data_IF_233541685217
#
_entry.id   IF_233541685217
#
_cell.length_a   1.000
_cell.length_b   1.000
_cell.length_c   1.000
_cell.angle_alpha   90.00
_cell.angle_beta   90.00
_cell.angle_gamma   90.00
#
_symmetry.space_group_name_H-M   'P 1'
#
loop_
_entity.id
_entity.type
_entity.pdbx_description
1 polymer ?
#
# COMPACT_ATOMS: atom_id res chain seq x y z
N UNK A 1 -1.27 -17.58 8.11
CA UNK A 1 -1.77 -18.86 7.03
C UNK A 1 -2.93 -18.50 6.10
N UNK A 2 -2.77 -18.44 5.14
CA UNK A 2 -4.41 -18.39 4.31
C UNK A 2 -4.79 -18.83 2.89
N UNK A 3 -6.03 -19.69 2.95
CA UNK A 3 -6.32 -20.51 2.13
C UNK A 3 -6.99 -19.36 0.90
N UNK A 4 -6.75 -19.47 -0.23
CA UNK A 4 -7.39 -18.81 -1.13
C UNK A 4 -7.68 -20.35 -2.24
N UNK A 5 -9.26 -19.92 -2.22
CA UNK A 5 -10.36 -20.60 -2.78
C UNK A 5 -11.31 -19.92 -3.83
N UNK A 6 -10.82 -20.41 -5.22
CA UNK A 6 -11.64 -19.44 -6.12
C UNK A 6 -12.60 -20.81 -6.72
N UNK A 7 -14.38 -20.51 -6.92
CA UNK A 7 -15.00 -21.39 -7.41
C UNK A 7 -14.69 -21.93 -8.87
N UNK A 8 -15.70 -23.08 -8.53
CA UNK A 8 -15.36 -23.82 -10.43
C UNK A 8 -16.11 -23.32 -11.58
N UNK A 9 -15.88 -23.11 -12.48
CA UNK A 9 -16.20 -23.06 -13.77
C UNK A 9 -16.87 -23.71 -14.18
N UNK A 10 -18.62 -23.60 -14.91
CA UNK A 10 -19.05 -24.76 -15.51
C UNK A 10 -18.62 -25.03 -16.94
N UNK A 11 -18.56 -26.40 -17.35
CA UNK A 11 -17.94 -26.37 -18.79
C UNK A 11 -19.09 -25.68 -19.64
N UNK A 12 -18.71 -24.59 -20.34
CA UNK A 12 -18.84 -23.90 -21.59
C UNK A 12 -19.39 -22.46 -21.33
N UNK A 13 -18.86 -21.91 -20.40
CA UNK A 13 -19.12 -20.36 -19.84
C UNK A 13 -17.98 -19.78 -20.87
N UNK A 14 -18.52 -18.49 -22.02
CA UNK A 14 -17.87 -17.92 -22.88
C UNK A 14 -16.44 -16.87 -21.38
N UNK A 15 -15.38 -17.45 -22.34
CA UNK A 15 -13.84 -16.33 -21.37
C UNK A 15 -14.39 -14.81 -21.48
N UNK A 16 -15.77 -14.24 -21.58
CA UNK A 16 -15.49 -12.49 -21.16
C UNK A 16 -16.51 -12.67 -20.25
N UNK A 17 -17.05 -13.37 -19.73
CA UNK A 17 -18.34 -13.26 -18.93
C UNK A 17 -17.50 -12.75 -17.08
N UNK A 18 -18.24 -11.47 -16.89
CA UNK A 18 -17.38 -10.51 -15.67
C UNK A 18 -17.35 -11.85 -14.50
N UNK A 19 -16.28 -12.25 -13.83
CA UNK A 19 -16.25 -13.65 -12.87
C UNK A 19 -16.33 -12.30 -11.37
N UNK A 20 -17.26 -13.34 -10.30
CA UNK A 20 -17.31 -12.24 -9.34
C UNK A 20 -16.28 -12.52 -8.18
N UNK A 21 -15.53 -12.01 -7.43
CA UNK A 21 -14.31 -12.13 -6.88
C UNK A 21 -13.37 -13.24 -6.99
N UNK A 22 -12.79 -13.43 -7.48
CA UNK A 22 -12.14 -14.57 -8.14
C UNK A 22 -11.53 -15.53 -7.20
N UNK A 23 -11.63 -14.86 -6.06
CA UNK A 23 -10.81 -15.68 -5.23
C UNK A 23 -11.53 -15.03 -3.32
N UNK A 24 -12.09 -16.08 -2.59
CA UNK A 24 -12.05 -15.84 -1.39
C UNK A 24 -11.05 -15.94 -0.74
N UNK A 25 -10.37 -15.59 0.08
CA UNK A 25 -9.33 -15.66 1.38
C UNK A 25 -9.90 -16.02 2.54
N UNK A 26 -9.73 -17.05 2.87
CA UNK A 26 -10.24 -17.82 4.25
C UNK A 26 -8.96 -18.16 5.27
N UNK A 27 -8.56 -17.31 6.66
CA UNK A 27 -7.47 -17.98 7.46
C UNK A 27 -7.80 -19.23 7.66
N UNK A 28 -7.15 -20.02 7.66
CA UNK A 28 -6.82 -21.45 7.39
C UNK A 28 -5.81 -21.34 9.10
N UNK A 29 -5.94 -22.66 9.88
CA UNK A 29 -5.42 -22.68 10.69
C UNK A 29 -4.93 -24.45 10.71
N UNK A 30 -3.54 -24.81 10.24
CA UNK A 30 -3.14 -25.98 10.66
C UNK A 30 -2.62 -26.83 11.74
N UNK A 31 -3.29 -26.20 12.87
CA UNK A 31 -2.48 -26.40 13.90
C UNK A 31 -3.62 -27.91 14.73
N UNK A 32 -3.21 -27.79 16.22
CA UNK A 32 -3.62 -28.99 16.92
C UNK A 32 -3.16 -30.89 15.64
N UNK A 33 -4.51 -31.69 16.00
CA UNK A 33 -4.47 -32.88 15.56
C UNK A 33 -4.94 -32.62 14.04
N UNK A 34 -4.09 -32.93 12.99
CA UNK A 34 -4.35 -33.10 11.37
C UNK A 34 -5.51 -33.46 11.24
N UNK A 35 -5.99 -34.56 11.18
CA UNK A 35 -7.56 -35.38 11.38
C UNK A 35 -9.00 -33.84 11.82
N UNK A 36 -8.94 -32.90 13.15
CA UNK A 36 -9.63 -32.25 12.85
C UNK A 36 -9.79 -30.96 12.02
N UNK A 37 -8.42 -30.88 12.07
CA UNK A 37 -8.24 -29.66 10.61
C UNK A 37 -8.68 -29.94 9.20
N UNK A 38 -8.18 -30.99 9.04
CA UNK A 38 -9.15 -31.78 7.48
C UNK A 38 -10.57 -31.85 7.59
N UNK A 39 -11.77 -32.32 8.72
CA UNK A 39 -13.09 -31.98 8.95
C UNK A 39 -13.22 -30.93 8.96
N UNK A 40 -12.53 -29.47 9.41
CA UNK A 40 -12.51 -28.69 8.93
C UNK A 40 -12.50 -27.99 7.53
N UNK A 41 -11.00 -27.89 6.74
CA UNK A 41 -10.78 -27.92 5.10
C UNK A 41 -12.23 -28.71 4.48
N UNK A 42 -12.42 -30.05 5.02
CA UNK A 42 -13.70 -30.70 3.89
C UNK A 42 -15.08 -29.91 3.96
N UNK A 43 -15.24 -28.95 5.12
CA UNK A 43 -16.65 -27.95 4.74
C UNK A 43 -16.23 -27.12 4.35
N UNK A 44 -15.07 -26.53 4.42
CA UNK A 44 -14.50 -25.26 3.03
C UNK A 44 -14.90 -25.49 1.40
N UNK A 45 -14.32 -26.91 1.46
CA UNK A 45 -13.59 -27.48 -0.04
C UNK A 45 -15.47 -27.90 -0.42
N UNK A 46 -16.24 -28.37 0.22
CA UNK A 46 -17.79 -28.63 -0.32
C UNK A 46 -18.29 -27.25 -0.07
N UNK A 47 -18.30 -26.44 0.14
CA UNK A 47 -18.79 -25.41 0.44
C UNK A 47 -18.78 -24.53 -1.22
N UNK A 48 -17.83 -24.58 -1.81
CA UNK A 48 -16.60 -24.12 -2.84
C UNK A 48 -17.06 -25.03 -4.03
N UNK A 49 -17.11 -26.27 -4.07
CA UNK A 49 -16.99 -27.20 -5.13
C UNK A 49 -15.45 -27.29 -5.77
N UNK A 50 -14.25 -26.46 -5.39
CA UNK A 50 -13.27 -26.21 -5.42
C UNK A 50 -13.05 -28.07 -5.81
N UNK A 51 -11.70 -28.40 -7.00
CA UNK A 51 -11.19 -29.16 -7.70
C UNK A 51 -9.62 -29.55 -7.27
N UNK A 52 -9.20 -28.45 -6.63
CA UNK A 52 -7.83 -28.65 -6.47
C UNK A 52 -7.44 -27.98 -4.96
N UNK A 53 -6.71 -28.39 -4.08
CA UNK A 53 -6.36 -27.90 -2.69
C UNK A 53 -4.49 -27.49 -3.03
N UNK A 54 -3.99 -26.41 -3.13
CA UNK A 54 -2.81 -26.05 -3.52
C UNK A 54 -1.90 -25.93 -1.73
N UNK A 55 -0.66 -26.87 -1.61
CA UNK A 55 0.13 -27.32 -0.59
C UNK A 55 1.69 -26.67 -0.38
N UNK A 56 2.20 -26.28 0.62
CA UNK A 56 3.49 -26.25 0.89
C UNK A 56 4.53 -26.79 1.98
N UNK A 57 3.39 -27.17 2.93
CA UNK A 57 4.17 -27.77 4.41
C UNK A 57 3.64 -29.52 4.14
N UNK A 58 4.94 -30.29 4.52
CA UNK A 58 4.26 -32.21 4.71
C UNK A 58 3.08 -32.13 5.56
N UNK A 59 2.83 -31.22 6.53
CA UNK A 59 1.83 -31.30 7.42
C UNK A 59 0.56 -30.85 6.46
N UNK A 60 0.10 -29.89 5.73
CA UNK A 60 -0.53 -29.13 5.04
C UNK A 60 -1.24 -30.16 3.91
N UNK A 61 -0.31 -31.03 3.19
CA UNK A 61 -0.35 -32.02 2.23
C UNK A 61 -1.08 -33.18 2.93
N UNK A 62 -0.40 -33.57 4.17
CA UNK A 62 -1.79 -34.96 5.10
C UNK A 62 -3.08 -33.96 5.35
N UNK A 63 -3.27 -32.98 5.93
CA UNK A 63 -4.78 -32.47 6.10
C UNK A 63 -5.34 -31.76 4.63
N UNK A 64 -4.85 -31.89 3.55
CA UNK A 64 -5.68 -31.65 2.52
C UNK A 64 -5.90 -32.96 2.03
N UNK A 65 -4.87 -34.20 1.77
CA UNK A 65 -5.02 -35.16 1.29
C UNK A 65 -5.98 -35.98 1.82
N UNK A 66 -6.23 -35.46 3.20
CA UNK A 66 -7.22 -36.51 4.61
C UNK A 66 -8.45 -35.44 3.65
N UNK A 67 -8.60 -34.40 3.56
CA UNK A 67 -9.81 -33.78 3.06
C UNK A 67 -10.47 -34.14 1.99
N UNK A 68 -9.65 -34.54 0.72
CA UNK A 68 -9.95 -34.84 -0.45
C UNK A 68 -10.80 -35.89 -0.49
N UNK A 69 -9.59 -37.04 0.53
CA UNK A 69 -10.29 -38.48 0.70
C UNK A 69 -11.42 -38.32 1.31
N UNK A 70 -11.62 -37.47 2.44
CA UNK A 70 -12.79 -37.43 2.85
C UNK A 70 -14.38 -37.31 2.75
N UNK A 71 -14.11 -36.11 1.52
CA UNK A 71 -14.89 -35.90 0.71
C UNK A 71 -14.94 -36.50 -0.69
N UNK A 72 -14.04 -37.76 -0.86
CA UNK A 72 -14.53 -38.48 -2.15
C UNK A 72 -14.23 -38.19 -3.32
N UNK A 73 -13.76 -36.80 -3.42
CA UNK A 73 -13.72 -36.11 -4.96
C UNK A 73 -12.47 -34.94 -4.07
N UNK A 74 -11.43 -34.78 -5.21
CA UNK A 74 -10.49 -33.35 -5.01
C UNK A 74 -9.24 -33.62 -5.17
N UNK A 75 -8.45 -33.10 -5.58
CA UNK A 75 -7.18 -33.23 -6.12
C UNK A 75 -6.20 -32.61 -4.91
N UNK A 76 -4.78 -32.55 -5.11
CA UNK A 76 -3.95 -31.92 -3.99
C UNK A 76 -3.09 -31.30 -4.96
N UNK A 77 -2.41 -29.97 -5.04
CA UNK A 77 -1.34 -29.84 -5.59
C UNK A 77 -0.21 -29.06 -4.85
N UNK A 78 0.87 -29.92 -4.68
CA UNK A 78 2.48 -30.17 -3.99
C UNK A 78 3.18 -29.01 -4.63
N UNK A 79 3.00 -28.15 -4.06
CA UNK A 79 3.77 -27.04 -4.79
C UNK A 79 5.07 -26.10 -3.67
N UNK A 80 6.37 -26.08 -4.57
CA UNK A 80 7.64 -25.73 -3.90
C UNK A 80 8.05 -24.14 -4.24
N UNK A 81 8.26 -23.78 -2.72
CA UNK A 81 9.20 -22.47 -3.48
C UNK A 81 9.85 -22.78 -4.21
N UNK A 82 10.72 -21.39 -5.41
CA UNK A 82 11.14 -21.42 -5.80
C UNK A 82 13.23 -21.46 -5.11
N UNK A 83 13.88 -22.28 -5.66
CA UNK A 83 14.94 -22.32 -4.63
C UNK A 83 15.03 -23.73 -3.99
N UNK A 84 13.87 -24.28 -3.48
CA UNK A 84 13.40 -25.36 -2.43
C UNK A 84 13.11 -26.48 -2.95
N UNK A 85 13.87 -27.52 -3.00
CA UNK A 85 13.66 -29.04 -3.28
C UNK A 85 12.25 -29.14 -2.47
N UNK A 86 11.40 -30.43 -3.03
CA UNK A 86 10.37 -30.65 -2.36
C UNK A 86 10.87 -31.68 -1.55
N UNK A 87 10.64 -31.20 -0.10
CA UNK A 87 10.55 -31.91 1.31
C UNK A 87 9.25 -32.51 1.54
N UNK A 88 9.80 -34.06 1.21
CA UNK A 88 8.99 -35.09 2.01
C UNK A 88 9.29 -36.35 2.71
N UNK A 89 8.47 -35.74 3.92
CA UNK A 89 8.87 -36.88 5.04
C UNK A 89 8.36 -37.89 5.36
N UNK A 90 7.89 -38.44 6.15
CA UNK A 90 6.80 -40.05 6.36
C UNK A 90 5.52 -39.36 5.95
N UNK A 91 5.50 -38.22 6.50
CA UNK A 91 3.92 -37.74 6.74
C UNK A 91 3.19 -37.27 5.20
N UNK A 92 4.45 -36.74 4.74
CA UNK A 92 3.98 -36.17 2.89
C UNK A 92 3.32 -37.51 1.76
N UNK A 93 4.99 -38.76 2.46
CA UNK A 93 4.53 -40.01 1.80
C UNK A 93 3.42 -40.70 1.81
N UNK A 94 2.91 -40.51 2.62
CA UNK A 94 1.55 -41.41 3.18
C UNK A 94 0.53 -40.05 2.91
N UNK A 95 0.57 -39.15 2.90
CA UNK A 95 -0.24 -38.24 2.27
C UNK A 95 -0.77 -38.12 0.90
N UNK A 96 0.83 -38.36 0.40
CA UNK A 96 0.52 -38.28 -1.22
C UNK A 96 -0.05 -39.82 -2.08
N UNK A 97 -0.21 -40.78 -0.82
CA UNK A 97 -1.12 -42.45 -1.70
C UNK A 97 -2.67 -41.91 -0.98
N UNK A 98 -3.14 -41.01 0.13
CA UNK A 98 -4.36 -40.74 0.27
C UNK A 98 -5.29 -40.46 -0.87
N UNK A 99 -4.54 -39.22 -1.02
CA UNK A 99 -5.29 -38.56 -2.38
C UNK A 99 -4.23 -38.53 -4.14
N UNK A 100 -5.17 -38.09 -5.00
CA UNK A 100 -4.24 -37.70 -6.18
C UNK A 100 -3.84 -36.27 -6.40
N UNK A 101 -2.35 -36.32 -6.31
CA UNK A 101 -1.59 -35.26 -6.06
C UNK A 101 -0.72 -34.77 -7.14
N UNK A 102 -0.80 -33.91 -7.56
CA UNK A 102 0.02 -33.16 -8.63
C UNK A 102 1.52 -32.68 -8.10
N UNK A 103 2.37 -32.19 -8.55
CA UNK A 103 3.77 -31.38 -8.28
C UNK A 103 3.57 -30.38 -9.20
N UNK A 104 4.23 -29.07 -8.34
CA UNK A 104 4.87 -27.94 -9.16
C UNK A 104 5.79 -27.27 -8.59
N UNK A 105 6.49 -27.32 -9.55
CA UNK A 105 8.38 -26.36 -9.46
C UNK A 105 7.92 -25.24 -9.76
N UNK A 106 8.76 -24.35 -9.32
CA UNK A 106 8.87 -22.72 -9.65
C UNK A 106 9.83 -22.59 -10.96
N UNK A 107 10.86 -23.59 -10.66
CA UNK A 107 11.51 -23.91 -11.83
C UNK A 107 12.58 -25.13 -12.19
N UNK A 108 12.38 -25.58 -13.63
CA UNK A 108 12.63 -26.71 -14.10
C UNK A 108 13.86 -26.80 -13.09
N UNK A 109 14.80 -26.58 -12.65
CA UNK A 109 16.01 -26.74 -11.92
C UNK A 109 15.66 -27.03 -10.52
N UNK A 110 14.55 -26.62 -9.79
CA UNK A 110 13.82 -27.28 -8.44
C UNK A 110 13.18 -28.31 -8.55
N UNK A 111 13.09 -28.75 -9.66
CA UNK A 111 12.37 -30.07 -10.03
C UNK A 111 13.36 -31.04 -10.61
N UNK A 112 14.61 -30.46 -11.52
CA UNK A 112 15.55 -31.62 -11.44
C UNK A 112 15.79 -32.29 -10.31
N UNK A 113 16.07 -31.24 -9.29
CA UNK A 113 17.21 -31.54 -7.82
C UNK A 113 16.29 -31.97 -7.17
N UNK A 114 14.42 -32.41 -7.11
CA UNK A 114 13.79 -32.71 -6.56
C UNK A 114 13.11 -34.43 -6.85
N UNK A 115 12.84 -35.36 -5.30
CA UNK A 115 13.08 -36.54 -5.50
C UNK A 115 11.35 -36.88 -5.43
N UNK A 116 11.12 -36.97 -6.77
CA UNK A 116 9.32 -36.82 -7.10
C UNK A 116 8.89 -38.37 -6.94
N UNK A 117 7.45 -38.51 -6.05
CA UNK A 117 7.10 -39.68 -5.78
C UNK A 117 6.71 -40.18 -7.62
N UNK A 118 6.47 -41.18 -7.56
CA UNK A 118 6.64 -42.49 -8.27
C UNK A 118 4.57 -42.45 -9.06
N UNK A 119 4.03 -41.82 -7.37
CA UNK A 119 2.34 -41.98 -7.26
C UNK A 119 1.84 -40.31 -8.00
N UNK A 120 2.80 -39.35 -8.38
CA UNK A 120 2.35 -37.97 -8.94
C UNK A 120 1.52 -38.62 -10.58
N UNK A 121 0.30 -37.72 -9.78
CA UNK A 121 -0.50 -37.78 -10.91
C UNK A 121 -0.59 -36.72 -12.00
N UNK A 122 0.32 -35.50 -11.38
CA UNK A 122 1.27 -34.71 -12.97
C UNK A 122 2.51 -33.83 -12.58
N UNK A 123 3.17 -33.44 -13.12
CA UNK A 123 4.67 -32.68 -12.63
C UNK A 123 4.70 -31.59 -13.49
N UNK A 124 4.08 -30.20 -13.19
CA UNK A 124 4.35 -29.32 -13.85
C UNK A 124 5.26 -28.37 -13.31
N UNK A 125 6.46 -27.69 -14.10
CA UNK A 125 6.97 -26.51 -14.06
C UNK A 125 5.69 -25.03 -13.81
N UNK A 126 5.71 -24.59 -13.46
CA UNK A 126 5.02 -23.30 -13.15
C UNK A 126 6.24 -22.04 -13.19
N UNK A 127 6.88 -21.70 -14.25
CA UNK A 127 8.03 -20.73 -13.76
C UNK A 127 7.82 -19.44 -13.62
N UNK A 128 7.93 -18.77 -12.45
CA UNK A 128 7.78 -17.80 -11.99
C UNK A 128 8.17 -16.52 -13.23
N UNK A 129 6.97 -15.57 -13.33
CA UNK A 129 7.45 -14.71 -14.43
C UNK A 129 8.93 -13.82 -14.39
N UNK A 130 9.48 -13.88 -13.42
CA UNK A 130 10.78 -13.04 -12.62
C UNK A 130 11.79 -14.26 -12.57
N UNK A 131 12.53 -13.86 -13.23
CA UNK A 131 14.25 -14.93 -13.27
C UNK A 131 14.39 -14.98 -12.22
N UNK A 132 14.53 -15.71 -11.09
CA UNK A 132 15.43 -15.92 -9.98
C UNK A 132 16.73 -16.30 -9.87
N UNK A 133 17.19 -16.48 -11.08
CA UNK A 133 19.12 -15.91 -11.13
C UNK A 133 19.28 -14.78 -11.14
N UNK A 134 18.37 -13.45 -11.42
CA UNK A 134 18.43 -12.37 -11.39
C UNK A 134 18.60 -11.83 -9.96
N UNK A 135 17.97 -12.33 -8.85
CA UNK A 135 18.31 -11.80 -7.88
C UNK A 135 19.71 -12.59 -6.86
N UNK A 136 20.26 -11.27 -6.53
CA UNK A 136 21.57 -12.07 -5.74
C UNK A 136 21.14 -12.23 -4.34
N UNK A 137 21.82 -13.72 -4.15
CA UNK A 137 21.10 -14.43 -2.85
C UNK A 137 22.08 -13.91 -1.90
N UNK A 138 22.90 -13.06 -1.79
CA UNK A 138 24.04 -12.40 -0.42
C UNK A 138 24.60 -11.33 -0.75
N UNK A 139 23.79 -10.27 -0.76
CA UNK A 139 24.47 -9.28 -0.78
C UNK A 139 25.56 -8.46 -1.86
N UNK A 140 25.87 -9.63 -3.01
CA UNK A 140 27.21 -9.47 -3.56
C UNK A 140 26.27 -9.23 -4.95
N UNK A 141 27.34 -7.92 -5.95
CA UNK A 141 27.08 -7.34 -7.36
C UNK A 141 26.86 -8.91 -7.86
N UNK A 142 25.86 -8.83 -9.07
CA UNK A 142 26.05 -9.44 -10.47
C UNK A 142 27.30 -9.25 -10.99
N UNK A 143 28.05 -9.60 -11.24
CA UNK A 143 29.15 -9.41 -12.38
C UNK A 143 28.33 -8.95 -13.48
N UNK A 144 29.02 -7.65 -14.36
CA UNK A 144 28.65 -6.96 -15.07
C UNK A 144 28.72 -8.08 -16.45
N UNK A 145 27.99 -9.20 -17.46
CA UNK A 145 28.42 -9.75 -18.07
C UNK A 145 28.59 -8.85 -19.56
N UNK A 146 29.87 -9.35 -19.96
CA UNK A 146 30.48 -8.47 -21.36
C UNK A 146 30.35 -9.36 -22.32
N UNK A 147 30.24 -8.12 -23.32
CA UNK A 147 29.20 -8.65 -24.90
C UNK A 147 27.84 -7.98 -24.37
N UNK A 148 27.45 -7.44 -25.50
CA UNK A 148 27.80 -6.91 -27.05
C UNK A 148 28.21 -5.46 -27.38
N UNK A 149 29.02 -5.71 -28.68
CA UNK A 149 29.16 -4.83 -29.09
C UNK A 149 28.66 -3.94 -30.06
N UNK A 150 28.05 -2.34 -29.91
CA UNK A 150 27.89 -1.44 -31.22
C UNK A 150 27.89 -0.15 -30.10
N UNK A 151 28.61 0.79 -31.15
CA UNK A 151 28.91 2.02 -30.92
C UNK A 151 27.98 3.10 -30.66
N UNK A 152 27.51 3.66 -29.45
CA UNK A 152 26.69 4.99 -29.87
C UNK A 152 27.05 5.76 -28.52
N UNK A 153 28.23 7.53 -28.64
CA UNK A 153 28.23 7.60 -27.73
C UNK A 153 27.45 8.95 -27.49
N UNK A 154 26.23 8.56 -26.52
CA UNK A 154 25.76 8.95 -25.51
C UNK A 154 26.30 9.43 -23.95
N UNK A 155 26.68 10.40 -23.69
CA UNK A 155 27.31 10.74 -22.39
C UNK A 155 26.06 10.52 -21.30
N UNK A 156 25.64 9.58 -20.90
CA UNK A 156 25.29 8.48 -19.82
C UNK A 156 24.85 9.78 -19.15
N UNK A 157 23.69 10.37 -18.51
CA UNK A 157 23.60 11.47 -17.65
C UNK A 157 23.62 10.82 -16.21
N UNK A 158 23.77 11.18 -14.73
CA UNK A 158 24.24 10.88 -14.10
C UNK A 158 23.38 10.20 -13.23
N UNK A 159 23.39 8.68 -12.58
CA UNK A 159 21.94 8.27 -11.70
C UNK A 159 21.72 9.27 -10.85
N UNK A 160 20.12 10.01 -11.07
CA UNK A 160 19.31 10.74 -9.75
C UNK A 160 18.68 9.30 -8.76
N UNK A 161 18.44 9.74 -7.70
CA UNK A 161 18.46 9.03 -6.60
C UNK A 161 17.24 9.78 -5.59
N UNK A 162 16.00 8.84 -5.67
CA UNK A 162 14.92 8.94 -4.72
C UNK A 162 15.09 8.68 -3.65
N UNK A 163 14.77 9.15 -2.30
CA UNK A 163 15.30 8.38 -1.33
C UNK A 163 13.94 8.62 -0.53
N UNK A 164 13.31 7.02 -0.18
CA UNK A 164 12.00 7.00 0.10
C UNK A 164 11.82 6.47 1.88
N UNK A 165 11.67 7.25 2.85
CA UNK A 165 11.83 6.51 4.31
C UNK A 165 10.13 6.14 4.65
N UNK A 166 10.72 4.64 4.47
CA UNK A 166 9.30 3.54 5.15
C UNK A 166 9.26 3.76 6.31
N UNK A 167 8.13 3.25 7.09
CA UNK A 167 7.69 2.89 8.13
C UNK A 167 6.57 2.14 8.63
N UNK A 168 6.88 1.20 9.40
CA UNK A 168 5.76 0.15 9.33
C UNK A 168 5.00 0.62 10.06
N UNK A 169 4.37 1.19 10.27
CA UNK A 169 3.00 1.62 10.48
C UNK A 169 2.06 2.46 9.40
N UNK A 170 2.98 2.55 8.72
CA UNK A 170 2.49 3.47 7.39
C UNK A 170 3.04 2.83 6.27
N UNK A 171 2.90 1.50 5.98
CA UNK A 171 3.40 0.54 4.95
C UNK A 171 3.06 0.84 3.61
N UNK A 172 1.84 1.31 3.42
CA UNK A 172 0.74 1.79 2.21
C UNK A 172 1.79 2.73 1.11
N UNK A 173 2.45 3.54 2.06
CA UNK A 173 3.18 4.94 1.66
C UNK A 173 4.47 4.59 0.78
N UNK A 174 5.18 3.52 1.27
CA UNK A 174 5.93 3.01 0.26
C UNK A 174 5.61 2.30 -0.67
N UNK A 175 5.07 1.43 -0.62
CA UNK A 175 3.92 1.10 -1.34
C UNK A 175 4.01 1.98 -2.79
N UNK A 176 2.99 3.33 -2.69
CA UNK A 176 2.96 4.31 -3.73
C UNK A 176 4.76 4.54 -4.12
N UNK A 177 5.45 4.90 -3.50
CA UNK A 177 6.80 4.92 -3.95
C UNK A 177 7.32 4.37 -5.40
N UNK A 178 6.94 3.17 -4.73
CA UNK A 178 7.26 1.63 -5.84
C UNK A 178 6.23 1.84 -7.04
N UNK A 179 5.51 2.38 -6.87
CA UNK A 179 4.41 2.74 -8.07
C UNK A 179 4.94 3.87 -8.91
N UNK A 180 5.32 5.11 -7.84
CA UNK A 180 5.67 6.19 -8.54
C UNK A 180 7.33 6.22 -9.80
N UNK A 181 8.37 4.99 -9.19
CA UNK A 181 8.68 4.35 -10.25
C UNK A 181 8.59 3.40 -10.93
N UNK A 182 7.83 3.13 -11.15
CA UNK A 182 7.57 2.16 -12.12
C UNK A 182 6.63 2.81 -13.23
N UNK A 183 5.83 4.14 -12.84
CA UNK A 183 5.62 5.15 -13.90
C UNK A 183 6.49 5.75 -14.47
N UNK A 184 7.88 6.50 -13.72
CA UNK A 184 8.74 7.17 -14.11
C UNK A 184 9.35 6.71 -14.99
N UNK A 185 9.88 5.08 -14.60
CA UNK A 185 11.23 4.53 -14.93
C UNK A 185 11.88 4.80 -17.19
N UNK A 186 10.18 4.44 -17.55
CA UNK A 186 9.97 4.81 -18.88
C UNK A 186 10.74 6.04 -19.37
N UNK A 187 10.48 6.89 -18.48
CA UNK A 187 10.87 8.44 -19.48
C UNK A 187 11.90 9.05 -18.94
N UNK A 188 12.80 8.44 -17.25
CA UNK A 188 13.56 8.06 -16.59
C UNK A 188 14.55 7.36 -16.49
N UNK A 189 15.28 6.69 -17.21
CA UNK A 189 16.30 5.57 -16.93
C UNK A 189 17.29 5.87 -16.16
N UNK A 190 17.94 6.88 -15.79
CA UNK A 190 19.07 6.87 -14.81
C UNK A 190 18.25 7.41 -13.67
N UNK A 191 16.90 7.02 -13.20
CA UNK A 191 15.91 6.85 -11.63
C UNK A 191 16.47 5.62 -11.67
N UNK A 192 16.80 5.48 -9.78
CA UNK A 192 16.87 5.30 -8.84
C UNK A 192 15.93 5.48 -7.83
N UNK A 193 15.47 4.46 -6.87
CA UNK A 193 14.74 4.35 -5.46
C UNK A 193 15.41 3.73 -4.80
N UNK A 194 15.59 4.24 -3.10
CA UNK A 194 16.33 3.91 -2.17
C UNK A 194 15.05 3.51 -0.83
N UNK A 195 14.56 2.67 -0.96
CA UNK A 195 13.27 2.39 0.26
C UNK A 195 14.08 1.98 1.75
N UNK A 196 14.11 2.92 2.70
CA UNK A 196 14.94 2.89 3.99
C UNK A 196 13.86 2.76 4.99
N UNK A 197 13.84 1.34 5.51
CA UNK A 197 12.73 0.66 6.89
C UNK A 197 13.82 0.32 7.47
N UNK A 198 13.02 0.09 9.40
CA UNK A 198 12.72 -1.34 9.70
C UNK A 198 11.79 -1.80 8.70
N UNK A 199 11.78 -2.95 8.12
CA UNK A 199 11.07 -3.98 7.22
C UNK A 199 10.28 -3.17 5.81
N UNK A 200 11.55 -2.61 5.04
CA UNK A 200 11.54 -2.00 4.14
C UNK A 200 12.14 -3.36 3.33
N UNK A 201 12.75 -3.94 4.03
CA UNK A 201 13.06 -5.36 3.34
C UNK A 201 12.21 -6.49 3.67
N UNK A 202 10.82 -5.78 4.08
CA UNK A 202 9.27 -6.78 4.36
C UNK A 202 9.01 -7.35 2.28
N UNK A 203 9.07 -8.59 2.40
CA UNK A 203 8.83 -9.47 1.41
C UNK A 203 7.87 -8.82 0.36
N UNK A 204 6.61 -8.67 0.86
CA UNK A 204 5.37 -7.86 0.23
C UNK A 204 6.29 -6.61 -0.67
N UNK A 205 6.57 -5.68 0.07
CA UNK A 205 7.70 -4.56 -0.84
C UNK A 205 8.22 -4.95 -1.90
N UNK A 206 9.22 -6.16 -1.58
CA UNK A 206 10.36 -7.13 -2.67
C UNK A 206 9.39 -7.13 -3.71
N UNK A 207 8.44 -8.08 -3.42
CA UNK A 207 7.25 -8.45 -4.46
C UNK A 207 6.33 -7.59 -5.35
N UNK A 208 6.39 -6.44 -4.26
CA UNK A 208 5.42 -5.50 -5.47
C UNK A 208 6.52 -4.69 -6.28
N UNK A 209 7.78 -4.60 -5.95
CA UNK A 209 8.97 -4.19 -7.04
C UNK A 209 8.71 -4.65 -8.56
N UNK A 210 9.17 -5.91 -8.06
CA UNK A 210 8.95 -7.60 -8.79
C UNK A 210 7.80 -7.68 -9.43
N UNK A 211 6.35 -7.37 -8.98
CA UNK A 211 5.24 -7.22 -9.85
C UNK A 211 4.66 -6.02 -11.22
N UNK A 212 5.57 -4.75 -10.60
CA UNK A 212 5.67 -4.05 -11.17
C UNK A 212 7.26 -3.64 -11.91
N UNK A 213 7.72 -4.74 -12.00
CA UNK A 213 9.00 -4.81 -13.05
C UNK A 213 10.05 -3.74 -12.80
N UNK A 214 10.19 -3.15 -11.57
CA UNK A 214 11.06 -2.16 -11.22
C UNK A 214 12.14 -2.30 -10.21
N UNK A 215 11.91 -4.07 -9.77
CA UNK A 215 12.72 -4.34 -8.88
C UNK A 215 14.66 -3.70 -9.21
N UNK A 216 14.89 -3.64 -10.20
CA UNK A 216 16.63 -3.27 -10.53
C UNK A 216 16.55 -1.72 -10.69
N UNK A 217 15.62 -1.02 -10.19
CA UNK A 217 15.60 0.18 -9.68
C UNK A 217 14.96 0.48 -8.35
N UNK A 218 15.30 -0.44 -7.37
CA UNK A 218 14.44 -0.24 -6.38
C UNK A 218 15.60 -0.68 -5.17
N UNK A 219 16.32 -0.34 -4.47
CA UNK A 219 17.12 -0.87 -3.44
C UNK A 219 16.43 -0.85 -2.17
N UNK A 220 16.31 -1.58 -1.33
CA UNK A 220 15.78 -1.61 0.20
C UNK A 220 16.80 -1.76 1.01
N UNK A 221 17.12 -0.70 1.86
CA UNK A 221 17.79 -0.28 3.18
C UNK A 221 17.71 0.39 4.35
N UNK A 222 17.96 -0.39 5.46
CA UNK A 222 17.47 0.16 7.17
C UNK A 222 16.57 1.79 7.01
N UNK A 223 15.85 1.89 8.22
CA UNK A 223 14.95 3.75 8.21
C UNK A 223 15.95 4.56 8.41
N UNK A 224 16.54 5.95 7.94
CA UNK A 224 17.46 6.73 9.12
C UNK A 224 16.90 6.60 10.42
N UNK A 225 16.61 6.25 10.91
CA UNK A 225 16.24 5.40 12.29
C UNK A 225 16.79 3.74 12.58
N UNK A 226 17.18 3.42 11.52
CA UNK A 226 17.75 2.00 11.14
C UNK A 226 19.51 2.15 10.69
N UNK A 227 19.47 2.95 10.55
CA UNK A 227 20.94 3.36 9.42
C UNK A 227 21.43 5.00 10.23
N UNK A 228 22.70 4.77 11.25
CA UNK A 228 23.49 5.82 11.86
C UNK A 228 23.43 7.22 11.01
N UNK A 229 23.47 8.07 11.21
CA UNK A 229 24.23 9.12 10.94
C UNK A 229 25.45 9.44 9.80
N UNK A 230 26.47 8.26 10.12
CA UNK A 230 27.28 8.42 9.25
C UNK A 230 27.50 7.57 7.66
N UNK A 231 26.53 6.59 8.34
CA UNK A 231 25.69 5.57 6.82
C UNK A 231 24.91 6.89 6.31
N UNK A 232 23.91 7.59 6.58
CA UNK A 232 23.50 8.51 5.83
C UNK A 232 24.37 9.09 5.20
N UNK A 233 25.07 10.25 6.13
CA UNK A 233 26.17 11.01 5.38
C UNK A 233 27.13 10.18 3.93
N UNK A 234 27.57 8.92 4.09
CA UNK A 234 28.50 8.10 3.37
C UNK A 234 27.32 7.97 1.89
N UNK A 235 26.47 7.33 2.41
CA UNK A 235 25.13 7.38 1.30
C UNK A 235 24.82 9.15 0.06
N UNK A 236 24.47 10.03 1.10
CA UNK A 236 24.78 11.26 0.51
C UNK A 236 25.78 12.06 -0.03
N UNK A 237 27.49 11.04 -0.17
CA UNK A 237 28.77 12.22 -0.43
C UNK A 237 28.79 12.40 -2.30
N UNK A 238 28.90 13.11 -2.06
CA UNK A 238 29.07 13.71 -3.05
C UNK A 238 27.76 13.58 -4.55
N UNK A 239 26.43 13.38 -3.69
CA UNK A 239 25.43 12.95 -4.70
C UNK A 239 24.38 13.99 -5.00
N UNK A 240 23.73 14.28 -5.59
CA UNK A 240 22.59 14.98 -5.28
C UNK A 240 21.43 14.75 -5.13
N UNK A 241 20.37 15.08 -3.59
CA UNK A 241 20.05 14.59 -2.68
C UNK A 241 19.06 15.23 -1.92
N UNK A 242 17.11 15.30 -2.16
CA UNK A 242 16.47 15.54 -1.08
C UNK A 242 15.43 14.42 -0.11
N UNK A 243 15.33 14.82 0.54
CA UNK A 243 14.47 14.49 1.79
C UNK A 243 13.36 14.96 1.56
N UNK A 244 11.57 14.10 2.25
CA UNK A 244 10.43 14.55 1.85
C UNK A 244 9.69 14.05 2.95
N UNK A 245 9.52 14.87 4.14
CA UNK A 245 8.69 14.73 5.45
C UNK A 245 7.51 14.80 5.29
N UNK A 246 6.25 14.05 5.71
CA UNK A 246 4.49 13.93 5.69
C UNK A 246 4.40 14.08 7.28
N UNK A 247 5.30 14.66 7.81
CA UNK A 247 4.54 14.29 9.49
C UNK A 247 5.34 15.72 10.08
N UNK A 248 5.56 16.69 9.37
CA UNK A 248 6.02 17.93 9.58
C UNK A 248 5.34 19.01 11.09
N UNK A 249 3.93 18.14 11.63
CA UNK A 249 3.44 18.73 12.53
C UNK A 249 4.45 17.93 14.09
N UNK A 250 5.63 17.68 14.21
CA UNK A 250 6.37 17.02 15.37
C UNK A 250 7.21 17.83 15.16
N UNK A 251 7.80 19.62 14.69
CA UNK A 251 8.97 19.82 14.70
C UNK A 251 8.94 19.90 16.32
N UNK A 252 7.85 20.44 17.08
CA UNK A 252 8.21 20.44 18.56
C UNK A 252 8.46 19.71 19.47
N UNK A 253 8.81 18.28 19.00
CA UNK A 253 8.98 17.00 19.91
C UNK A 253 9.80 16.69 19.51
N UNK A 254 11.07 17.54 19.71
CA UNK A 254 12.70 17.40 19.53
C UNK A 254 13.07 16.49 20.47
N UNK A 255 12.63 16.34 21.47
CA UNK A 255 13.21 15.65 22.58
C UNK A 255 12.41 14.40 22.18
N UNK A 256 12.38 13.84 21.35
CA UNK A 256 11.79 12.32 21.11
C UNK A 256 13.35 12.11 20.39
N UNK A 257 13.44 10.86 20.44
CA UNK A 257 15.18 10.02 20.04
C UNK A 257 14.88 9.84 17.98
N UNK A 258 13.37 9.70 18.08
CA UNK A 258 13.10 9.29 16.35
C UNK A 258 12.67 10.71 15.65
N UNK A 259 12.46 11.86 16.33
CA UNK A 259 12.42 12.94 16.10
C UNK A 259 13.99 13.87 16.15
N UNK A 260 14.59 13.80 16.82
CA UNK A 260 15.91 14.00 16.52
C UNK A 260 16.90 13.70 15.97
N UNK A 261 16.90 12.38 15.76
CA UNK A 261 17.28 11.36 14.41
C UNK A 261 16.88 11.83 12.94
N UNK A 262 15.69 12.75 12.51
CA UNK A 262 15.06 12.65 11.52
C UNK A 262 15.84 14.55 11.07
N UNK A 263 15.52 15.42 12.26
CA UNK A 263 16.52 16.57 12.39
C UNK A 263 17.97 16.31 12.03
N UNK A 264 18.88 15.37 12.74
CA UNK A 264 20.10 14.96 12.16
C UNK A 264 20.20 14.48 10.88
N UNK A 265 19.57 13.60 10.30
CA UNK A 265 19.80 13.22 8.96
C UNK A 265 19.06 14.60 8.08
N UNK A 266 17.85 15.22 8.09
CA UNK A 266 17.50 15.96 7.55
C UNK A 266 18.67 17.08 7.30
N UNK A 267 19.28 17.65 8.25
CA UNK A 267 20.90 18.34 8.10
C UNK A 267 21.83 18.17 7.15
N UNK A 268 21.61 16.72 6.74
CA UNK A 268 22.71 16.18 5.59
C UNK A 268 22.12 16.29 4.56
N UNK A 269 21.09 16.42 4.00
CA UNK A 269 20.18 16.91 3.11
C UNK A 269 20.46 18.09 2.37
N UNK A 270 20.68 18.41 0.82
CA UNK A 270 20.06 19.55 -0.05
C UNK A 270 19.07 19.97 -0.13
N UNK A 271 17.74 19.55 0.33
CA UNK A 271 16.53 20.01 0.37
C UNK A 271 16.27 19.39 1.11
N UNK A 272 15.18 19.66 2.29
CA UNK A 272 14.78 18.63 2.81
C UNK A 272 13.02 19.53 3.08
N UNK A 273 11.95 18.48 1.84
CA UNK A 273 10.58 18.86 2.05
C UNK A 273 9.56 18.54 2.86
N UNK A 274 9.30 19.61 3.26
CA UNK A 274 8.07 19.34 4.30
C UNK A 274 6.41 19.84 3.65
N UNK A 275 5.48 18.76 4.37
CA UNK A 275 4.20 19.22 3.70
C UNK A 275 3.30 20.25 4.74
N UNK A 276 4.42 20.96 5.40
CA UNK A 276 3.86 22.24 6.11
C UNK A 276 5.22 22.59 6.86
N UNK A 277 4.41 23.86 8.03
CA UNK A 277 5.77 24.08 8.88
C UNK A 277 6.90 24.66 8.65
N UNK A 278 7.05 24.91 7.36
CA UNK A 278 8.67 24.58 7.00
C UNK A 278 9.67 26.07 6.98
N UNK A 279 8.75 27.21 7.95
CA UNK A 279 9.73 27.79 8.61
C UNK A 279 9.75 27.49 10.16
N UNK A 280 9.21 26.91 10.35
CA UNK A 280 9.76 26.21 11.96
C UNK A 280 10.47 25.26 11.87
N UNK A 281 10.32 24.28 10.28
CA UNK A 281 11.68 23.27 10.23
C UNK A 281 12.92 24.05 9.64
N UNK A 282 12.80 25.31 9.24
CA UNK A 282 14.22 25.95 8.82
C UNK A 282 14.95 26.47 10.46
N UNK A 283 14.21 27.37 11.51
CA UNK A 283 14.04 27.61 12.61
C UNK A 283 14.62 26.33 13.38
N UNK A 284 15.15 25.10 13.23
CA UNK A 284 15.89 23.84 13.50
C UNK A 284 17.15 23.90 12.52
N UNK A 285 17.19 24.41 11.84
CA UNK A 285 18.05 24.73 10.61
C UNK A 285 18.43 23.60 10.26
N UNK A 286 17.42 22.83 9.34
CA UNK A 286 17.01 22.16 8.13
C UNK A 286 17.21 23.01 6.85
N UNK A 287 17.78 22.88 5.61
CA UNK A 287 17.50 23.41 4.25
C UNK A 287 15.92 23.03 3.74
N UNK A 288 14.83 23.39 4.78
CA UNK A 288 13.68 22.99 4.33
C UNK A 288 12.63 23.97 3.55
N UNK A 289 11.63 22.95 2.66
CA UNK A 289 11.31 24.11 1.32
C UNK A 289 9.62 23.28 1.79
N UNK A 290 8.45 23.96 1.31
CA UNK A 290 6.96 23.84 1.37
C UNK A 290 6.97 22.92 0.24
N UNK A 291 6.58 21.25 0.25
CA UNK A 291 6.17 20.48 -0.58
C UNK A 291 4.78 20.09 -0.23
N UNK A 292 3.62 20.41 -0.69
CA UNK A 292 2.40 20.13 -0.14
C UNK A 292 2.06 18.42 -0.30
N UNK A 293 1.66 17.48 0.52
CA UNK A 293 1.43 16.51 -0.02
C UNK A 293 0.46 16.01 -1.54
N UNK A 294 0.60 14.57 -1.94
CA UNK A 294 0.03 14.35 -3.22
C UNK A 294 -0.65 12.51 -3.05
N UNK A 295 -1.50 12.12 -4.08
CA UNK A 295 -1.86 10.95 -3.93
C UNK A 295 -1.49 10.44 -5.02
N UNK A 296 -1.65 9.39 -5.29
CA UNK A 296 -1.18 7.89 -6.61
C UNK A 296 -2.08 8.22 -7.26
N UNK A 297 -1.72 8.61 -8.68
CA UNK A 297 -2.47 8.44 -9.69
C UNK A 297 -3.53 8.07 -9.96
N UNK A 298 -3.56 6.65 -9.75
CA UNK A 298 -4.07 5.31 -9.74
C UNK A 298 -4.98 5.34 -9.24
N UNK A 299 -4.95 5.57 -8.17
CA UNK A 299 -6.62 5.97 -7.17
C UNK A 299 -7.54 6.10 -7.68
N UNK A 300 -8.95 5.06 -8.01
CA UNK A 300 -9.71 5.53 -8.92
C UNK A 300 -11.12 5.47 -8.23
N UNK A 301 -12.36 5.86 -8.57
CA UNK A 301 -13.46 5.79 -7.60
C UNK A 301 -14.27 3.96 -8.28
N UNK A 302 -14.30 3.20 -7.38
CA UNK A 302 -15.59 2.47 -7.26
C UNK A 302 -16.59 2.17 -7.59
N UNK A 303 -17.30 1.30 -7.88
CA UNK A 303 -18.84 1.41 -7.80
C UNK A 303 -18.99 1.42 -6.53
N UNK A 304 -20.20 1.89 -5.78
CA UNK A 304 -20.49 2.07 -4.75
C UNK A 304 -21.17 0.73 -3.95
N UNK A 305 -20.44 0.54 -2.84
CA UNK A 305 -20.94 -0.95 -2.27
C UNK A 305 -21.64 -0.22 -1.20
N UNK A 306 -23.29 -1.25 -0.92
CA UNK A 306 -23.64 -1.13 0.04
C UNK A 306 -23.16 -1.21 1.63
N UNK A 307 -22.14 -2.14 1.70
CA UNK A 307 -21.54 -2.05 2.93
C UNK A 307 -20.71 -1.04 3.62
N UNK A 308 -20.06 -0.33 2.58
CA UNK A 308 -19.14 1.02 2.91
C UNK A 308 -19.62 2.23 3.12
N UNK A 309 -21.10 2.70 2.90
CA UNK A 309 -22.47 3.56 2.68
C UNK A 309 -21.96 4.21 3.91
N UNK A 310 -22.03 5.62 3.92
CA UNK A 310 -22.47 6.37 5.25
C UNK A 310 -23.04 7.74 4.66
N UNK A 311 -23.76 8.22 5.39
CA UNK A 311 -23.81 9.65 4.96
C UNK A 311 -22.33 10.52 5.52
N UNK A 312 -21.63 10.44 6.22
CA UNK A 312 -20.39 10.82 6.56
C UNK A 312 -19.44 9.70 6.92
N UNK A 313 -18.04 9.88 6.69
CA UNK A 313 -16.88 9.17 6.97
C UNK A 313 -16.38 9.69 7.07
N UNK A 314 -15.28 9.48 8.03
CA UNK A 314 -14.09 9.54 8.52
C UNK A 314 -12.95 8.35 8.50
N UNK A 315 -11.56 8.67 8.09
CA UNK A 315 -10.54 7.76 7.29
C UNK A 315 -9.18 8.59 8.39
N UNK A 316 -8.95 7.65 9.54
CA UNK A 316 -7.93 8.08 10.31
C UNK A 316 -7.54 7.45 11.77
N UNK A 317 -6.56 7.76 12.18
CA UNK A 317 -6.30 7.07 13.33
C UNK A 317 -6.30 7.97 14.32
N UNK A 318 -7.57 6.84 15.35
CA UNK A 318 -7.67 7.87 16.83
C UNK A 318 -6.35 7.61 17.56
N UNK A 319 -6.02 8.63 17.87
CA UNK A 319 -4.57 8.91 19.16
C UNK A 319 -4.99 10.42 19.54
N UNK A 320 -6.31 11.22 19.74
CA UNK A 320 -6.43 12.58 19.46
C UNK A 320 -8.13 12.80 19.66
N UNK A 321 -8.06 13.02 21.26
CA UNK A 321 -9.31 13.35 22.09
C UNK A 321 -10.23 14.45 21.01
N UNK A 322 -9.36 15.73 20.67
CA UNK A 322 -10.31 16.63 20.13
C UNK A 322 -10.61 16.66 18.43
N UNK A 323 -10.21 15.19 17.82
CA UNK A 323 -10.59 14.85 16.48
C UNK A 323 -11.81 13.55 17.19
N UNK A 324 -11.89 13.03 18.31
CA UNK A 324 -12.77 12.18 18.70
C UNK A 324 -14.12 13.05 19.29
N UNK A 325 -13.86 14.18 19.95
CA UNK A 325 -14.94 14.99 20.57
C UNK A 325 -15.54 15.84 18.94
N UNK A 326 -14.86 15.85 17.89
CA UNK A 326 -15.54 16.79 16.55
C UNK A 326 -16.36 15.65 16.28
N UNK A 327 -15.80 14.51 15.91
CA UNK A 327 -16.75 13.45 15.06
C UNK A 327 -17.61 13.03 16.67
N UNK A 328 -17.81 12.86 17.67
CA UNK A 328 -18.97 12.92 18.43
C UNK A 328 -19.94 13.88 18.46
N UNK A 329 -19.68 15.22 18.14
CA UNK A 329 -20.88 16.17 17.77
C UNK A 329 -21.00 16.07 16.51
N UNK A 330 -20.84 15.25 15.50
CA UNK A 330 -21.30 14.79 14.14
C UNK A 330 -22.16 13.65 13.90
N UNK A 331 -21.99 12.69 15.13
CA UNK A 331 -22.50 11.27 15.03
C UNK A 331 -24.02 11.72 15.73
N UNK A 332 -24.07 12.98 16.63
CA UNK A 332 -25.10 13.17 17.13
C UNK A 332 -26.45 13.26 16.33
N UNK A 333 -25.94 13.93 14.98
CA UNK A 333 -27.29 14.32 13.59
C UNK A 333 -26.97 13.56 12.40
N UNK A 334 -25.78 12.89 12.45
CA UNK A 334 -25.24 11.94 10.98
C UNK A 334 -25.36 11.00 11.24
N UNK A 335 -25.27 9.60 10.12
CA UNK A 335 -24.96 8.45 10.01
C UNK A 335 -23.15 8.77 8.79
N UNK A 336 -22.71 8.63 10.93
CA UNK A 336 -20.67 8.74 10.84
C UNK A 336 -20.13 7.47 10.73
N UNK A 337 -19.62 7.33 9.62
CA UNK A 337 -18.84 6.00 10.04
C UNK A 337 -16.86 6.16 10.08
N UNK A 338 -16.35 5.84 10.98
CA UNK A 338 -15.08 5.81 11.52
C UNK A 338 -14.10 4.32 10.91
N UNK A 339 -13.19 4.90 9.97
CA UNK A 339 -12.42 4.08 9.64
C UNK A 339 -11.04 4.46 9.87
N UNK A 340 -9.64 2.90 10.40
CA UNK A 340 -8.63 3.37 11.01
C UNK A 340 -8.79 2.19 11.87
N UNK A 341 -7.45 2.36 12.76
CA UNK A 341 -6.80 2.13 14.18
C UNK A 341 -6.71 3.13 15.55
N UNK A 342 -7.07 2.46 16.71
CA UNK A 342 -7.00 3.90 18.13
C UNK A 342 -8.39 3.99 18.44
N UNK A 343 -9.31 3.89 18.25
CA UNK A 343 -10.92 4.44 17.98
C UNK A 343 -11.10 2.82 19.25
N UNK A 344 -10.20 2.22 20.02
CA UNK A 344 -10.99 1.22 20.84
C UNK A 344 -11.99 1.77 22.20
N UNK A 345 -11.39 2.79 22.76
CA UNK A 345 -12.02 4.00 23.85
C UNK A 345 -13.19 4.28 23.45
N UNK A 346 -13.25 4.94 22.16
CA UNK A 346 -14.48 5.72 21.57
C UNK A 346 -15.71 4.56 20.28
N UNK A 347 -15.15 3.39 20.72
CA UNK A 347 -15.83 2.05 20.37
C UNK A 347 -17.55 1.54 20.74
N UNK A 348 -17.61 2.17 21.42
CA UNK A 348 -18.69 2.53 22.04
C UNK A 348 -19.90 3.69 21.08
N UNK A 349 -19.66 4.97 21.40
CA UNK A 349 -20.21 6.31 20.71
C UNK A 349 -20.11 6.50 19.26
N UNK A 350 -19.42 6.07 18.66
CA UNK A 350 -18.78 5.90 17.59
C UNK A 350 -18.98 4.89 16.57
N UNK A 351 -19.33 4.69 15.31
CA UNK A 351 -19.81 3.94 14.47
C UNK A 351 -18.63 3.41 13.69
N UNK A 352 -17.53 2.60 14.73
CA UNK A 352 -16.07 2.27 14.21
C UNK A 352 -16.35 1.20 13.49
N UNK A 353 -15.53 0.96 12.49
CA UNK A 353 -15.40 -0.38 11.65
C UNK A 353 -14.30 -1.24 12.31
N UNK A 354 -13.83 -1.34 13.32
CA UNK A 354 -12.58 -2.30 13.76
C UNK A 354 -11.30 -2.12 12.94
N UNK A 355 -11.05 -1.50 11.83
CA UNK A 355 -10.17 -1.79 10.99
C UNK A 355 -9.83 -0.15 9.85
N UNK A 356 -8.17 -0.59 9.82
CA UNK A 356 -8.04 0.29 8.43
C UNK A 356 -8.13 -0.18 7.22
N UNK A 357 -8.46 0.71 6.03
CA UNK A 357 -8.50 0.51 5.02
C UNK A 357 -7.75 0.94 4.17
N UNK A 358 -7.65 0.27 2.55
CA UNK A 358 -6.34 0.41 2.30
C UNK A 358 -6.90 0.17 0.27
N UNK A 359 -6.06 0.91 -0.62
CA UNK A 359 -6.79 0.17 -2.09
C UNK A 359 -8.22 0.23 -1.87
N UNK A 360 -8.28 -0.40 -2.70
CA UNK A 360 -10.07 -0.65 -3.14
C UNK A 360 -10.55 -0.27 -2.26
N UNK A 361 -11.03 -0.78 -1.03
CA UNK A 361 -11.71 -0.49 -0.05
C UNK A 361 -11.06 0.85 0.78
N UNK A 362 -9.84 1.43 0.43
CA UNK A 362 -10.10 2.90 0.77
C UNK A 362 -10.79 3.84 -0.35
N UNK A 363 -10.81 3.25 -1.64
CA UNK A 363 -11.70 3.70 -2.73
C UNK A 363 -13.23 3.75 -2.47
N UNK A 364 -13.59 2.15 -1.77
CA UNK A 364 -14.77 2.35 -1.77
C UNK A 364 -15.54 2.66 -0.63
N UNK A 365 -15.08 3.02 0.35
CA UNK A 365 -15.45 4.42 1.39
C UNK A 365 -15.45 5.38 0.98
N UNK A 366 -14.50 6.31 0.16
CA UNK A 366 -14.70 7.21 -0.31
C UNK A 366 -15.51 7.50 -1.84
N UNK A 367 -16.40 6.56 -2.45
CA UNK A 367 -17.03 6.30 -3.57
C UNK A 367 -18.39 6.22 -2.89
N UNK A 368 -18.46 5.32 -1.93
CA UNK A 368 -19.93 5.15 -1.34
C UNK A 368 -20.31 5.80 -0.33
N UNK A 369 -19.44 6.84 0.59
CA UNK A 369 -19.95 7.94 1.11
C UNK A 369 -20.35 9.37 0.86
N UNK A 370 -21.39 9.75 1.49
CA UNK A 370 -21.89 11.21 0.71
C UNK A 370 -20.86 12.40 1.05
N UNK A 371 -20.55 12.43 1.78
CA UNK A 371 -19.46 13.06 2.43
C UNK A 371 -18.35 12.50 3.35
N UNK A 372 -16.91 13.14 2.77
CA UNK A 372 -16.27 12.65 3.01
C UNK A 372 -14.98 13.64 3.94
N UNK A 373 -14.82 13.26 5.74
CA UNK A 373 -14.17 14.63 6.26
C UNK A 373 -12.79 15.04 6.39
N UNK A 374 -12.52 15.78 6.33
CA UNK A 374 -10.83 16.12 6.21
C UNK A 374 -10.43 16.55 8.13
N UNK A 375 -10.69 15.86 8.84
CA UNK A 375 -9.99 16.57 10.24
C UNK A 375 -8.34 16.29 10.07
N UNK A 376 -7.95 17.56 10.73
CA UNK A 376 -6.81 17.54 10.83
C UNK A 376 -6.58 17.17 12.56
N UNK A 377 -4.94 16.80 13.13
CA UNK A 377 -4.98 16.99 14.45
C UNK A 377 -4.44 17.99 14.86
N UNK A 378 -4.67 18.43 16.21
CA UNK A 378 -4.73 18.90 17.75
C UNK A 378 -2.89 19.80 17.11
N UNK A 379 -2.00 18.85 17.21
CA UNK A 379 -1.20 19.27 16.86
C UNK A 379 -0.29 19.39 15.60
N UNK A 380 -1.29 19.98 14.88
CA UNK A 380 -1.33 21.01 13.57
C UNK A 380 -1.91 21.85 13.52
N UNK A 381 -2.87 22.34 14.50
CA UNK A 381 -2.71 23.53 14.76
C UNK A 381 -2.30 24.93 14.75
N UNK A 382 -2.45 25.48 13.94
CA UNK A 382 -1.62 26.97 13.65
C UNK A 382 -0.74 26.67 12.10
N UNK A 383 -0.78 25.12 11.51
CA UNK A 383 0.04 25.41 9.73
C UNK A 383 -1.06 25.70 8.94
N UNK A 384 -0.46 27.04 8.57
CA UNK A 384 -0.87 27.80 7.18
C UNK A 384 -0.85 26.95 5.85
N UNK A 385 0.25 26.51 5.86
CA UNK A 385 0.55 25.26 4.65
C UNK A 385 0.04 24.18 4.97
N UNK A 386 -0.27 23.58 6.21
CA UNK A 386 -0.08 22.18 6.75
C UNK A 386 -1.05 21.31 5.54
N UNK A 387 -0.58 20.28 4.81
CA UNK A 387 -1.73 19.13 3.65
C UNK A 387 -1.49 18.02 4.40
N UNK A 388 -2.49 17.54 4.96
CA UNK A 388 -2.73 15.93 4.73
C UNK A 388 -2.75 15.17 2.96
N UNK A 389 -2.43 13.86 3.19
CA UNK A 389 -2.55 13.11 2.52
C UNK A 389 -3.90 12.77 2.05
N UNK A 390 -4.60 12.70 3.26
CA UNK A 390 -6.20 12.77 2.95
C UNK A 390 -6.82 13.32 2.09
N UNK A 391 -6.91 14.24 2.29
CA UNK A 391 -7.01 15.57 1.22
C UNK A 391 -7.09 15.10 -0.03
N UNK A 392 -6.12 14.83 -0.83
CA UNK A 392 -5.76 14.37 -2.42
C UNK A 392 -6.35 13.03 -2.19
N UNK A 393 -6.06 11.96 -1.78
CA UNK A 393 -6.36 10.61 -1.75
C UNK A 393 -8.20 10.53 -1.79
N UNK A 394 -8.99 11.29 -1.02
CA UNK A 394 -10.00 10.63 -1.31
C UNK A 394 -10.74 11.68 -2.27
N UNK A 395 -10.31 12.65 -3.08
CA UNK A 395 -10.90 13.54 -4.06
C UNK A 395 -10.38 12.66 -4.93
N UNK A 396 -9.35 11.81 -5.00
CA UNK A 396 -8.80 10.87 -6.25
C UNK A 396 -9.76 9.71 -6.15
N UNK A 397 -10.03 8.97 -4.86
CA UNK A 397 -10.82 7.71 -4.54
C UNK A 397 -12.28 8.14 -5.10
N UNK A 398 -12.58 9.50 -5.10
CA UNK A 398 -14.49 9.86 -5.87
C UNK A 398 -15.06 10.14 -4.64
N UNK A 399 -14.50 10.77 -3.32
CA UNK A 399 -15.55 10.98 -2.38
C UNK A 399 -15.14 12.71 -2.12
N UNK A 400 -16.83 13.11 -1.80
CA UNK A 400 -17.24 14.53 -1.57
C UNK A 400 -16.16 14.91 -0.38
N UNK A 401 -15.46 15.87 -0.47
CA UNK A 401 -14.47 16.16 0.65
C UNK A 401 -14.57 17.39 1.38
N UNK A 402 -14.72 17.43 2.63
CA UNK A 402 -14.94 18.35 3.48
C UNK A 402 -14.27 18.43 4.44
N UNK A 403 -13.38 19.53 4.54
CA UNK A 403 -11.99 19.40 5.60
C UNK A 403 -12.09 20.88 6.12
N UNK A 404 -11.27 20.93 6.95
CA UNK A 404 -10.67 22.31 7.82
C UNK A 404 -10.16 22.53 6.89
N UNK A 405 -10.35 24.09 6.40
CA UNK A 405 -9.69 25.09 5.20
C UNK A 405 -8.53 25.67 6.20
N UNK A 406 -7.42 25.44 5.86
CA UNK A 406 -6.58 26.22 6.41
C UNK A 406 -6.24 26.99 5.15
N UNK A 407 -5.20 28.21 5.59
CA UNK A 407 -5.37 29.38 4.18
C UNK A 407 -4.17 28.90 3.26
N UNK A 408 -3.38 28.00 3.10
CA UNK A 408 -2.65 27.37 2.08
C UNK A 408 -3.28 26.17 1.20
N UNK A 409 -4.24 25.09 2.37
CA UNK A 409 -5.23 24.78 1.30
C UNK A 409 -6.13 25.27 0.59
N UNK A 410 -6.77 26.41 1.43
CA UNK A 410 -7.55 27.31 0.32
C UNK A 410 -7.52 27.96 -1.02
N UNK A 411 -6.20 28.03 -0.93
CA UNK A 411 -4.82 28.37 -2.00
C UNK A 411 -5.24 27.35 -3.01
N UNK A 412 -4.83 26.25 -2.62
CA UNK A 412 -5.12 25.14 -3.34
C UNK A 412 -6.08 24.68 -4.09
N UNK A 413 -6.90 24.68 -3.42
CA UNK A 413 -8.31 24.11 -3.91
C UNK A 413 -9.45 25.08 -3.57
N UNK A 414 -10.47 25.32 -3.96
CA UNK A 414 -11.07 25.91 -4.36
C UNK A 414 -12.40 25.09 -3.76
N UNK A 415 -12.91 26.16 -3.15
CA UNK A 415 -14.48 25.64 -2.08
C UNK A 415 -15.30 26.07 -3.18
N UNK A 416 -16.83 24.79 -3.00
CA UNK A 416 -17.43 25.10 -4.02
C UNK A 416 -17.61 24.70 -5.13
N UNK A 417 -16.51 24.10 -5.92
CA UNK A 417 -15.62 23.93 -7.13
C UNK A 417 -14.91 22.13 -6.58
N UNK A 418 -13.55 22.24 -6.01
CA UNK A 418 -12.99 21.32 -5.84
C UNK A 418 -13.30 20.61 -4.56
N UNK A 419 -13.55 20.83 -3.80
CA UNK A 419 -13.74 20.51 -2.73
C UNK A 419 -15.04 21.62 -1.39
N UNK A 420 -15.21 21.10 -0.58
CA UNK A 420 -15.34 21.87 0.66
C UNK A 420 -14.67 22.12 1.90
N UNK A 421 -14.91 23.78 2.26
CA UNK A 421 -14.17 24.04 3.75
C UNK A 421 -14.87 24.35 4.92
N UNK A 422 -14.97 23.97 5.76
CA UNK A 422 -15.42 24.27 7.18
C UNK A 422 -14.12 25.12 8.15
N UNK A 423 -14.58 25.74 9.05
CA UNK A 423 -13.90 26.42 10.10
C UNK A 423 -13.84 26.21 11.28
N UNK A 424 -15.31 25.42 12.07
CA UNK A 424 -16.10 25.39 13.01
C UNK A 424 -16.20 23.96 12.81
N UNK A 425 -16.98 23.80 14.10
CA UNK A 425 -17.74 22.31 14.26
C UNK A 425 -19.27 22.61 13.64
N UNK A 426 -19.48 23.86 13.82
CA UNK A 426 -20.82 24.35 13.73
C UNK A 426 -21.17 24.57 12.19
N UNK A 427 -20.36 25.14 11.57
CA UNK A 427 -19.99 25.39 10.17
C UNK A 427 -19.70 23.97 9.36
N UNK A 428 -19.16 23.06 10.18
CA UNK A 428 -19.16 21.61 9.79
C UNK A 428 -20.04 20.78 9.52
N UNK A 429 -21.15 20.75 10.93
CA UNK A 429 -22.17 20.50 10.32
C UNK A 429 -23.38 21.66 9.80
N UNK A 430 -23.15 22.46 9.48
CA UNK A 430 -24.30 23.04 8.64
C UNK A 430 -23.64 22.55 7.20
N UNK A 431 -22.80 23.08 6.83
CA UNK A 431 -21.91 22.68 5.45
C UNK A 431 -22.64 20.68 5.48
N UNK A 432 -22.15 19.86 6.13
CA UNK A 432 -23.13 18.34 5.96
C UNK A 432 -24.49 18.48 5.55
N UNK A 433 -25.12 19.61 6.43
CA UNK A 433 -26.63 19.10 6.32
C UNK A 433 -27.20 19.82 5.12
N UNK A 434 -26.78 20.51 4.40
CA UNK A 434 -26.26 21.56 3.15
C UNK A 434 -26.03 20.58 1.88
N UNK A 435 -24.73 20.09 1.89
CA UNK A 435 -24.27 19.11 1.13
C UNK A 435 -25.22 17.62 1.12
N UNK A 436 -25.73 17.30 1.90
CA UNK A 436 -26.35 16.18 2.00
C UNK A 436 -27.67 16.36 0.81
N UNK A 437 -28.38 17.38 0.93
CA UNK A 437 -29.53 17.82 0.30
C UNK A 437 -29.69 18.16 -0.78
N UNK A 438 -28.32 18.76 -1.19
CA UNK A 438 -27.58 19.46 -2.86
C UNK A 438 -27.32 18.20 -3.48
N UNK A 439 -27.65 17.15 -3.33
CA UNK A 439 -26.92 15.91 -4.67
C UNK A 439 -26.23 16.10 -5.78
N UNK A 440 -27.06 16.77 -6.79
CA UNK A 440 -26.05 17.44 -8.01
C UNK A 440 -25.15 18.52 -7.80
N UNK A 441 -25.28 19.68 -6.52
CA UNK A 441 -24.23 19.99 -6.37
C UNK A 441 -22.96 18.99 -5.56
N UNK A 442 -23.07 18.45 -4.98
CA UNK A 442 -22.04 17.35 -4.30
C UNK A 442 -21.31 16.84 -5.09
N UNK A 443 -22.22 15.73 -6.39
CA UNK A 443 -21.49 15.17 -7.56
C UNK A 443 -20.87 15.78 -8.56
N UNK A 444 -21.15 17.29 -8.66
CA UNK A 444 -20.33 18.34 -9.83
C UNK A 444 -19.21 18.00 -8.87
N UNK A 445 -18.76 18.95 -7.61
CA UNK A 445 -17.27 19.38 -6.66
C UNK A 445 -16.71 17.96 -6.51
N UNK A 446 -17.59 16.82 -5.98
CA UNK A 446 -16.65 15.66 -6.86
C UNK A 446 -16.03 15.15 -8.08
N UNK A 447 -16.84 15.40 -8.61
CA UNK A 447 -16.05 15.36 -10.22
C UNK A 447 -15.08 16.21 -10.74
N UNK A 448 -15.23 17.52 -10.18
CA UNK A 448 -14.49 18.55 -11.24
C UNK A 448 -12.84 18.35 -10.17
N UNK A 449 -12.97 18.14 -8.80
CA UNK A 449 -12.32 17.95 -7.85
C UNK A 449 -11.13 17.17 -8.06
N UNK A 450 -11.92 15.53 -8.56
CA UNK A 450 -11.77 14.70 -9.14
C UNK A 450 -10.18 14.49 -10.04
N UNK A 451 -11.09 15.67 -11.20
CA UNK A 451 -10.12 16.05 -12.67
C UNK A 451 -8.83 16.74 -12.34
N UNK A 452 -9.39 18.13 -11.27
CA UNK A 452 -8.36 18.98 -11.01
C UNK A 452 -7.31 17.90 -10.08
N UNK A 453 -7.22 17.45 -8.78
CA UNK A 453 -6.36 16.62 -8.48
C UNK A 453 -5.63 15.66 -9.15
N UNK A 454 -6.33 15.02 -10.20
CA UNK A 454 -5.38 14.17 -11.01
C UNK A 454 -4.51 15.19 -11.64
N UNK A 455 -4.65 16.19 -12.40
CA UNK A 455 -3.80 16.68 -13.44
C UNK A 455 -3.02 17.83 -12.30
N UNK A 456 -2.55 17.99 -11.11
CA UNK A 456 -1.95 18.86 -10.57
C UNK A 456 -1.23 18.29 -9.20
N UNK A 457 -2.18 17.30 -8.29
CA UNK A 457 -1.64 17.34 -7.37
C UNK A 457 -1.76 15.73 -6.70
N UNK A 458 -1.34 14.99 -7.69
CA UNK A 458 -0.40 13.64 -7.41
C UNK A 458 0.94 13.53 -7.62
N UNK A 459 1.66 12.58 -6.98
CA UNK A 459 3.08 12.36 -7.15
C UNK A 459 3.89 12.48 -8.50
N UNK A 460 3.16 12.40 -9.34
CA UNK A 460 3.68 12.91 -10.77
C UNK A 460 4.19 14.04 -11.10
N UNK A 461 3.33 15.33 -10.21
CA UNK A 461 4.10 16.54 -10.66
C UNK A 461 5.15 16.64 -9.42
N UNK A 462 5.14 16.02 -7.86
CA UNK A 462 6.06 16.23 -7.10
C UNK A 462 7.69 15.74 -7.21
N UNK A 463 7.56 14.67 -8.02
CA UNK A 463 8.84 14.29 -8.47
C UNK A 463 9.29 15.19 -9.25
N UNK A 464 9.30 15.89 -9.39
CA UNK A 464 10.23 17.54 -10.10
C UNK A 464 10.59 18.01 -8.99
N UNK A 465 9.87 18.70 -8.40
CA UNK A 465 10.63 19.05 -6.89
C UNK A 465 11.31 18.08 -6.43
N UNK A 466 10.98 16.85 -6.23
CA UNK A 466 12.15 15.84 -5.31
C UNK A 466 13.86 15.83 -6.37
N UNK A 467 13.45 15.97 -7.54
CA UNK A 467 14.48 15.80 -8.32
C UNK A 467 15.47 17.07 -8.39
N UNK A 468 15.16 18.30 -8.80
CA UNK A 468 15.90 19.32 -8.92
C UNK A 468 15.66 20.11 -7.42
N UNK A 469 14.81 20.02 -6.47
CA UNK A 469 15.33 20.68 -5.18
C UNK A 469 14.20 22.13 -5.50
N UNK A 470 13.71 22.26 -6.64
CA UNK A 470 12.78 23.32 -6.81
C UNK A 470 11.21 23.20 -6.09
N UNK A 471 10.88 24.78 -5.71
CA UNK A 471 9.62 25.31 -4.57
C UNK A 471 8.55 24.59 -5.44
N UNK A 472 7.70 24.25 -4.82
CA UNK A 472 6.45 23.98 -5.55
C UNK A 472 4.95 25.30 -5.81
N UNK A 473 5.28 25.43 -7.21
CA UNK A 473 4.57 26.12 -7.97
C UNK A 473 2.90 25.62 -7.80
N UNK A 474 2.29 26.69 -6.86
CA UNK A 474 0.55 26.48 -7.01
C UNK A 474 0.01 26.31 -8.71
N UNK A 475 -0.67 25.41 -8.44
CA UNK A 475 -1.37 25.50 -9.94
C UNK A 475 -2.60 26.79 -10.07
N UNK A 476 -2.71 27.14 -8.97
CA UNK A 476 -3.92 28.40 -9.09
C UNK A 476 -3.58 29.69 -8.75
N UNK A 477 -2.08 29.60 -8.88
CA UNK A 477 -1.62 30.93 -8.76
C UNK A 477 -0.83 31.75 -9.91
#
# INVERSE_FOLDING_TARGET
MHLAVSPRRDPGQPRHTPIPEPFEIIPFATDGWFFTAARRLRKIFRRWDADAIFVSTDREHLIAATACRLSGNGSVVRWTQAGKKLEMRLSGKWAGRLARTGYLFASETDRRGSAIPKNAIDVSVAEIGIDVSTYPTDGTKPTAAEGDSATDQKQTEPLKYIVCVYDPTSRGRAATAIRTISMLAPRHPNLRLIIVGPGSDDEDLRMQAAALRVLHLVSFLGKCHGLDVETVATILQGKPNAMWYHDPQWYKSTYRPDIAHIIAVGKLTQTFFVSGFDAEWRALGLPAKFLPSAADRDIKPVPAKKSFHSDVSFIGTGYDASRANFLLKIAKKYDLKVWGKGWEEWRKPLNWSGRSVQGKDFAAVCSSSNISLGINPDRARGGSTYTSDRTWMVILGGGFYLGHGTPGLTEMLRDGDHCAWYKDIDSCLDKIGYYLEKLAARERIRREGQVFVRQHHTFDQRIHNLLSGEEFHNPLS
#
